data_IF_376711286250
#
_entry.id   IF_376711286250
#
_cell.length_a   1.000
_cell.length_b   1.000
_cell.length_c   1.000
_cell.angle_alpha   90.00
_cell.angle_beta   90.00
_cell.angle_gamma   90.00
#
_symmetry.space_group_name_H-M   'P 1'
#
loop_
_entity.id
_entity.type
_entity.pdbx_description
1 polymer ?
#
# COMPACT_ATOMS: atom_id res chain seq x y z
N UNK A 1 -15.24 12.40 58.13
CA UNK A 1 -13.60 12.31 56.84
C UNK A 1 -13.77 10.61 56.06
N UNK A 2 -14.29 10.25 55.04
CA UNK A 2 -14.03 9.01 54.52
C UNK A 2 -12.73 8.94 54.42
N UNK A 3 -12.50 7.15 54.65
CA UNK A 3 -10.94 6.69 54.77
C UNK A 3 -10.24 7.01 53.95
N UNK A 4 -8.68 7.27 53.82
CA UNK A 4 -8.09 7.10 52.65
C UNK A 4 -8.52 5.87 52.17
N UNK A 5 -8.15 4.82 52.57
CA UNK A 5 -8.67 3.69 52.22
C UNK A 5 -9.59 3.49 51.09
N UNK A 6 -10.76 4.29 51.22
CA UNK A 6 -12.26 4.18 51.02
C UNK A 6 -12.35 4.60 49.96
N UNK A 7 -11.10 6.50 49.42
CA UNK A 7 -10.48 6.83 48.21
C UNK A 7 -9.78 5.73 47.71
N UNK A 8 -8.81 5.21 47.77
CA UNK A 8 -8.37 4.58 47.09
C UNK A 8 -8.86 3.40 46.78
N UNK A 9 -9.67 2.88 47.24
CA UNK A 9 -10.59 1.89 46.27
C UNK A 9 -11.80 2.18 45.54
N UNK A 10 -12.11 3.24 45.60
CA UNK A 10 -12.93 3.98 44.37
C UNK A 10 -12.13 4.47 43.59
N UNK A 11 -10.97 5.02 43.18
CA UNK A 11 -9.56 4.67 42.16
C UNK A 11 -9.49 3.61 41.13
N UNK A 12 -9.51 2.83 42.47
CA UNK A 12 -9.18 1.70 41.77
C UNK A 12 -10.24 0.94 41.00
N UNK A 13 -11.11 0.90 41.44
CA UNK A 13 -12.77 0.65 40.93
C UNK A 13 -12.76 1.07 39.62
N UNK A 14 -12.49 2.84 39.59
CA UNK A 14 -12.47 3.65 38.45
C UNK A 14 -11.58 3.55 37.58
N UNK A 15 -10.28 3.00 37.44
CA UNK A 15 -9.45 2.25 37.37
C UNK A 15 -9.48 0.99 35.91
N UNK A 16 -10.01 0.35 37.05
CA UNK A 16 -10.60 -0.97 36.29
C UNK A 16 -12.33 -0.86 35.19
N UNK A 17 -13.17 0.27 35.76
CA UNK A 17 -14.08 0.31 35.28
C UNK A 17 -13.79 0.89 33.72
N UNK A 18 -12.36 1.86 33.76
CA UNK A 18 -12.12 2.30 32.40
C UNK A 18 -11.69 1.09 31.24
N UNK A 19 -12.85 0.47 30.36
CA UNK A 19 -12.72 -0.10 29.85
C UNK A 19 -11.32 0.60 28.77
N UNK A 20 -10.25 -0.58 27.81
CA UNK A 20 -9.37 0.28 27.06
C UNK A 20 -10.30 0.36 26.31
N UNK A 21 -10.25 2.22 26.21
CA UNK A 21 -10.63 2.56 24.71
C UNK A 21 -10.10 1.70 23.57
N UNK A 22 -11.45 0.55 23.26
CA UNK A 22 -11.01 0.13 22.14
C UNK A 22 -11.10 1.33 21.36
N UNK A 23 -10.12 1.64 20.37
CA UNK A 23 -10.23 2.39 18.88
C UNK A 23 -10.69 1.45 18.20
N UNK A 24 -12.19 1.19 17.67
CA UNK A 24 -12.66 0.58 17.08
C UNK A 24 -11.63 0.66 15.73
N UNK A 25 -10.74 0.30 15.52
CA UNK A 25 -10.39 0.66 13.53
C UNK A 25 -11.40 -0.49 12.28
N UNK A 26 -12.31 1.11 12.81
CA UNK A 26 -13.35 0.95 11.97
C UNK A 26 -13.04 1.46 10.70
N UNK A 27 -12.27 0.39 9.75
CA UNK A 27 -12.04 0.16 8.11
C UNK A 27 -10.75 -0.57 8.24
N UNK A 28 -10.99 -1.80 6.97
CA UNK A 28 -9.39 -2.36 6.90
C UNK A 28 -8.68 -1.39 6.21
N UNK A 29 -7.50 -0.33 6.60
CA UNK A 29 -7.50 0.47 5.50
C UNK A 29 -6.04 0.07 4.96
N UNK A 30 -5.88 -0.20 3.81
CA UNK A 30 -4.89 -0.48 2.60
C UNK A 30 -4.41 1.19 2.29
N UNK A 31 -3.13 1.05 1.82
CA UNK A 31 -2.02 2.34 1.43
C UNK A 31 -1.80 2.11 0.00
N UNK A 32 -2.02 2.79 -1.07
CA UNK A 32 -1.84 3.38 -2.00
C UNK A 32 -0.48 3.62 -2.64
N UNK A 33 0.87 3.02 -3.11
CA UNK A 33 2.10 4.29 -2.79
C UNK A 33 2.38 4.25 -4.71
N UNK A 34 2.07 4.81 -5.31
CA UNK A 34 1.87 5.33 -6.49
C UNK A 34 3.45 5.75 -7.09
N UNK A 35 4.00 5.20 -7.96
CA UNK A 35 5.34 5.35 -8.38
C UNK A 35 5.44 5.47 -10.01
N UNK A 36 5.93 6.71 -10.79
CA UNK A 36 5.96 6.05 -12.61
C UNK A 36 7.13 5.07 -12.52
N UNK A 37 7.37 4.92 -14.04
CA UNK A 37 8.29 4.21 -14.75
C UNK A 37 9.79 4.54 -14.13
N UNK A 38 10.07 5.90 -14.87
CA UNK A 38 11.42 6.18 -14.30
C UNK A 38 12.04 6.12 -12.70
N UNK A 39 10.67 6.31 -11.57
CA UNK A 39 11.16 6.17 -10.59
C UNK A 39 10.98 4.53 -9.74
N UNK A 40 10.73 3.53 -10.98
CA UNK A 40 10.58 2.01 -10.61
C UNK A 40 11.75 1.33 -10.76
N UNK A 41 12.89 2.05 -10.90
CA UNK A 41 14.50 1.52 -10.82
C UNK A 41 15.47 2.07 -9.17
N UNK A 42 14.29 2.51 -8.41
CA UNK A 42 15.05 2.98 -7.48
C UNK A 42 15.03 2.22 -6.76
N UNK A 43 16.19 2.30 -5.53
CA UNK A 43 16.66 1.43 -4.39
C UNK A 43 15.63 0.81 -3.55
N UNK A 44 14.91 2.41 -3.02
CA UNK A 44 14.10 2.39 -2.13
C UNK A 44 12.80 1.93 -2.25
N UNK A 45 12.50 1.87 -3.48
CA UNK A 45 11.27 0.78 -4.16
C UNK A 45 11.66 -0.53 -3.74
N UNK A 46 12.27 -1.18 -3.56
CA UNK A 46 12.79 -2.87 -3.75
C UNK A 46 12.92 -2.71 -1.71
N UNK A 47 13.82 -1.41 -1.21
CA UNK A 47 13.43 -1.90 0.01
C UNK A 47 12.41 -2.05 0.97
N UNK A 48 11.54 -0.89 0.48
CA UNK A 48 10.06 -0.68 0.98
C UNK A 48 9.03 -2.18 0.58
N UNK A 49 9.33 -2.38 -0.39
CA UNK A 49 8.67 -3.92 -0.86
C UNK A 49 9.13 -4.96 0.27
N UNK A 50 10.22 -5.33 0.53
CA UNK A 50 10.86 -5.95 1.18
C UNK A 50 10.48 -6.47 2.67
N UNK A 51 10.13 -4.34 3.19
CA UNK A 51 9.76 -4.28 4.63
C UNK A 51 8.27 -4.91 4.40
N UNK A 52 7.60 -4.72 3.51
CA UNK A 52 5.97 -4.59 3.44
C UNK A 52 5.79 -6.18 3.42
N UNK A 53 6.55 -6.59 2.47
CA UNK A 53 6.42 -8.36 2.63
C UNK A 53 7.09 -9.28 3.91
N UNK A 54 7.66 -8.50 4.64
CA UNK A 54 8.33 -8.80 5.90
C UNK A 54 7.36 -8.79 6.60
N UNK A 55 6.23 -7.55 7.03
CA UNK A 55 5.58 -7.77 7.98
C UNK A 55 4.08 -7.47 7.45
N UNK A 56 3.67 -8.31 6.57
CA UNK A 56 2.94 -8.67 5.95
C UNK A 56 1.87 -7.42 5.76
N UNK A 57 2.15 -6.23 5.26
CA UNK A 57 1.64 -4.85 5.33
C UNK A 57 0.88 -4.83 4.29
N UNK A 58 -0.69 -3.91 4.61
CA UNK A 58 -1.66 -4.38 3.27
C UNK A 58 -1.17 -2.64 2.65
N UNK A 59 -0.13 -2.94 1.68
CA UNK A 59 0.15 -2.13 1.20
C UNK A 59 0.35 -2.57 -0.34
N UNK A 60 -0.50 -1.35 -1.28
CA UNK A 60 -0.61 -1.63 -3.18
C UNK A 60 0.45 -1.19 -3.21
N UNK A 61 1.96 -1.00 -4.16
CA UNK A 61 2.67 -0.47 -4.66
C UNK A 61 2.21 -0.61 -6.64
N UNK A 62 1.94 0.69 -6.72
CA UNK A 62 1.61 0.83 -8.03
C UNK A 62 2.47 1.38 -8.72
N UNK A 63 2.77 0.97 -10.00
CA UNK A 63 4.18 1.38 -11.19
C UNK A 63 2.84 1.63 -12.25
N UNK A 64 3.18 3.26 -12.58
CA UNK A 64 2.57 3.92 -13.66
C UNK A 64 3.15 4.32 -14.61
N UNK A 65 3.04 3.23 -16.09
CA UNK A 65 4.01 2.74 -16.91
C UNK A 65 3.53 4.10 -18.46
N UNK A 66 3.64 5.36 -18.70
CA UNK A 66 3.56 5.98 -19.48
C UNK A 66 4.56 5.98 -20.60
N UNK A 67 5.32 5.20 -20.64
CA UNK A 67 6.74 4.70 -21.78
C UNK A 67 8.01 5.73 -21.04
N UNK A 68 7.75 6.67 -20.56
CA UNK A 68 9.04 8.28 -20.36
C UNK A 68 8.64 8.49 -18.80
N UNK A 69 10.27 8.11 -18.15
CA UNK A 69 10.95 9.09 -17.35
C UNK A 69 11.27 10.20 -17.49
N UNK A 70 10.77 11.41 -17.68
CA UNK A 70 10.90 12.66 -18.32
C UNK A 70 10.86 12.78 -20.23
N UNK A 71 12.69 12.70 -19.89
CA UNK A 71 13.27 12.76 -21.68
C UNK A 71 13.12 11.24 -22.13
N UNK A 72 13.65 10.29 -20.99
CA UNK A 72 13.96 9.09 -21.34
C UNK A 72 13.12 7.83 -21.48
N UNK A 73 12.77 6.97 -22.47
CA UNK A 73 11.84 5.95 -22.62
C UNK A 73 12.43 5.02 -22.13
N UNK A 74 11.35 4.00 -21.53
CA UNK A 74 11.43 3.23 -20.52
C UNK A 74 12.43 1.84 -21.20
N UNK A 75 12.65 1.94 -22.09
CA UNK A 75 13.89 0.84 -22.77
C UNK A 75 15.19 1.39 -22.65
N UNK A 76 15.69 2.18 -22.48
CA UNK A 76 16.05 3.27 -22.30
C UNK A 76 16.70 2.83 -21.04
N UNK A 77 15.97 3.16 -20.03
CA UNK A 77 15.92 3.20 -18.35
C UNK A 77 16.12 1.57 -17.20
N UNK A 78 15.35 0.99 -17.96
CA UNK A 78 15.13 -0.38 -17.47
C UNK A 78 15.60 -1.78 -18.53
N UNK A 79 16.43 -2.30 -17.79
CA UNK A 79 16.63 -3.60 -19.12
C UNK A 79 15.38 -4.31 -19.01
N UNK A 80 14.40 -4.75 -18.47
CA UNK A 80 13.16 -5.57 -18.25
C UNK A 80 12.04 -4.15 -18.28
N UNK A 81 11.63 -4.18 -19.20
CA UNK A 81 10.21 -3.45 -19.38
C UNK A 81 8.75 -3.88 -18.54
N UNK A 82 9.14 -5.28 -17.55
CA UNK A 82 8.03 -5.85 -17.74
C UNK A 82 8.22 -5.37 -15.90
N UNK A 83 7.62 -4.39 -15.67
CA UNK A 83 7.34 -3.67 -14.04
C UNK A 83 6.66 -4.06 -13.31
N UNK A 84 5.49 -5.17 -13.46
CA UNK A 84 4.48 -6.28 -12.57
C UNK A 84 5.60 -7.23 -12.28
N UNK A 85 6.91 -7.98 -12.89
CA UNK A 85 7.51 -9.05 -12.10
C UNK A 85 8.74 -8.41 -11.48
N UNK A 86 9.33 -7.28 -11.19
CA UNK A 86 10.06 -6.35 -10.13
C UNK A 86 9.46 -6.96 -8.28
N UNK A 87 8.78 -7.22 -8.46
CA UNK A 87 8.14 -7.74 -7.41
C UNK A 87 8.44 -9.29 -6.54
N UNK A 88 9.33 -9.66 -7.42
CA UNK A 88 9.91 -11.14 -6.99
C UNK A 88 8.86 -12.24 -6.08
N UNK A 89 8.61 -11.63 -4.86
CA UNK A 89 7.96 -12.45 -4.00
C UNK A 89 6.27 -11.68 -3.94
N UNK A 90 6.43 -10.94 -4.15
CA UNK A 90 5.00 -10.07 -4.30
C UNK A 90 4.76 -10.38 -5.50
N UNK A 91 2.82 -10.51 -5.68
CA UNK A 91 2.34 -10.84 -6.63
C UNK A 91 1.63 -9.41 -7.26
N UNK A 92 2.13 -9.80 -8.74
CA UNK A 92 2.42 -8.59 -9.94
C UNK A 92 0.99 -8.99 -10.89
N UNK A 93 0.46 -7.52 -10.47
CA UNK A 93 -0.51 -7.70 -11.59
C UNK A 93 -0.28 -6.42 -12.44
N UNK A 94 -0.98 -7.11 -13.62
CA UNK A 94 -0.92 -5.78 -15.02
C UNK A 94 -2.79 -5.00 -15.10
N UNK A 95 -2.20 -4.06 -15.09
CA UNK A 95 -4.26 -3.33 -15.43
C UNK A 95 -3.63 -2.36 -16.82
N UNK A 96 -5.23 -2.33 -17.46
CA UNK A 96 -4.83 -1.36 -18.51
C UNK A 96 -5.63 0.11 -18.43
N UNK A 97 -4.55 0.68 -17.99
CA UNK A 97 -5.16 2.47 -17.49
C UNK A 97 -6.15 2.98 -18.07
N UNK A 98 -6.10 2.76 -19.76
CA UNK A 98 -7.47 3.55 -20.23
C UNK A 98 -8.36 3.04 -20.62
N UNK A 99 -8.52 2.05 -19.55
CA UNK A 99 -10.28 1.34 -19.05
C UNK A 99 -10.32 1.93 -17.86
N UNK A 100 -11.28 2.42 -17.58
CA UNK A 100 -11.91 3.20 -15.96
C UNK A 100 -12.47 1.63 -15.18
N UNK A 101 -12.67 1.06 -16.13
CA UNK A 101 -13.52 -0.23 -15.37
C UNK A 101 -12.68 -1.26 -14.88
N UNK A 102 -11.61 -1.14 -16.08
CA UNK A 102 -10.57 -2.10 -15.41
C UNK A 102 -9.72 -1.50 -14.47
N UNK A 103 -9.01 -0.95 -14.20
CA UNK A 103 -8.91 -0.28 -13.14
C UNK A 103 -9.57 -0.06 -11.51
N UNK A 104 -10.81 0.19 -11.91
CA UNK A 104 -12.01 -0.04 -10.75
C UNK A 104 -11.98 -1.61 -10.03
N UNK A 105 -11.76 -2.94 -11.19
CA UNK A 105 -11.73 -4.11 -10.87
C UNK A 105 -10.10 -4.66 -9.80
N UNK A 106 -9.23 -3.95 -10.55
CA UNK A 106 -7.72 -4.31 -10.09
C UNK A 106 -7.84 -3.27 -8.99
N UNK A 107 -8.15 -2.43 -8.49
CA UNK A 107 -8.10 -1.97 -7.51
C UNK A 107 -9.08 -2.82 -6.38
N UNK A 108 -10.35 -3.48 -6.89
CA UNK A 108 -11.17 -4.48 -6.29
C UNK A 108 -10.46 -5.23 -5.64
N UNK A 109 -9.68 -5.92 -6.82
CA UNK A 109 -8.82 -7.14 -6.18
C UNK A 109 -7.55 -6.88 -5.93
N UNK A 110 -6.99 -5.96 -5.43
CA UNK A 110 -5.74 -5.60 -4.86
C UNK A 110 -6.21 -5.33 -3.35
N UNK A 111 -7.15 -4.55 -3.30
CA UNK A 111 -7.41 -4.06 -2.01
C UNK A 111 -7.93 -5.61 -1.37
N UNK A 112 -8.43 -6.59 -1.80
CA UNK A 112 -8.99 -7.66 -1.38
C UNK A 112 -7.60 -8.20 -0.92
N UNK A 113 -6.63 -8.65 -1.92
CA UNK A 113 -5.49 -9.48 -1.82
C UNK A 113 -4.73 -9.00 -0.66
N UNK A 114 -4.70 -7.26 -0.57
CA UNK A 114 -3.69 -6.86 0.13
C UNK A 114 -4.39 -7.24 1.81
N UNK A 115 -5.14 -7.03 2.02
CA UNK A 115 -5.95 -7.19 3.05
C UNK A 115 -6.09 -9.13 3.75
N UNK A 116 -5.54 -9.59 2.34
CA UNK A 116 -5.63 -11.36 3.33
C UNK A 116 -4.49 -11.76 3.21
N UNK A 117 -3.45 -10.96 2.27
CA UNK A 117 -2.04 -11.98 1.65
C UNK A 117 -0.70 -11.64 1.72
N UNK A 118 -1.21 -9.62 2.52
CA UNK A 118 0.45 -8.72 2.24
C UNK A 118 -0.12 -7.76 0.79
N UNK A 119 1.55 -7.80 0.89
CA UNK A 119 1.48 -6.48 -0.15
C UNK A 119 1.14 -7.34 -1.55
N UNK A 120 0.93 -5.93 -2.61
CA UNK A 120 0.59 -6.51 -4.07
C UNK A 120 1.02 -5.22 -4.55
N UNK A 121 1.96 -5.61 -5.79
CA UNK A 121 2.19 -5.06 -6.89
C UNK A 121 1.65 -4.68 -8.15
N UNK A 122 0.71 -3.53 -8.55
CA UNK A 122 0.37 -3.00 -9.55
C UNK A 122 0.83 -2.70 -10.07
N UNK A 123 0.90 -3.09 -11.42
CA UNK A 123 1.62 -2.01 -12.41
C UNK A 123 0.70 -1.95 -13.58
N UNK A 124 0.48 -0.46 -13.55
CA UNK A 124 -0.36 0.44 -14.60
C UNK A 124 0.12 0.32 -15.71
N UNK A 125 -0.44 0.15 -17.10
CA UNK A 125 0.46 0.55 -18.15
C UNK A 125 -1.04 1.20 -18.91
N UNK A 126 0.11 1.98 -20.03
CA UNK A 126 -0.59 2.61 -21.17
C UNK A 126 -1.05 4.17 -20.52
N UNK A 127 -0.78 4.73 -19.47
CA UNK A 127 -1.18 5.66 -19.16
C UNK A 127 -0.77 6.78 -20.16
N UNK A 128 -1.02 7.50 -20.68
CA UNK A 128 -1.36 8.53 -21.87
C UNK A 128 -0.68 10.08 -21.09
N UNK A 129 0.99 10.33 -21.81
CA UNK A 129 1.56 11.26 -21.46
C UNK A 129 0.94 12.71 -21.62
N UNK A 130 0.05 12.77 -21.55
CA UNK A 130 -0.70 14.28 -22.25
C UNK A 130 0.38 15.66 -21.67
N UNK A 131 1.46 15.74 -22.06
CA UNK A 131 1.98 17.04 -21.86
C UNK A 131 2.84 17.74 -23.41
N UNK A 132 1.66 18.97 -23.67
CA UNK A 132 1.98 19.30 -24.97
C UNK A 132 2.26 20.70 -24.33
#
# INVERSE_FOLDING_TARGET
MTSLKDKIAKMEAELQAAEPVKVELQQSVVFFALSGDGAANRRQLFEALNISALWDLPAILVYENNHYGMGTAEWRAAKSPAYYKRGDYAHGLKVDVMDALAVKQACTFAKEHALKNGPIQATEYNTLCLWY
#
